data_IF_732233765159
#
_entry.id   IF_732233765159
#
_cell.length_a   1.000
_cell.length_b   1.000
_cell.length_c   1.000
_cell.angle_alpha   90.00
_cell.angle_beta   90.00
_cell.angle_gamma   90.00
#
_symmetry.space_group_name_H-M   'P 1'
#
loop_
_entity.id
_entity.type
_entity.pdbx_description
1 polymer ?
#
# COMPACT_ATOMS: atom_id res chain seq x y z
N UNK A 1 18.83 23.18 -24.53
CA UNK A 1 17.53 22.22 -24.37
C UNK A 1 17.29 21.65 -23.12
N UNK A 2 16.83 22.56 -21.99
CA UNK A 2 16.59 21.82 -20.51
C UNK A 2 15.41 20.77 -20.08
N UNK A 3 15.85 19.86 -19.90
CA UNK A 3 14.60 18.93 -19.60
C UNK A 3 14.17 18.76 -17.95
N UNK A 4 13.22 18.95 -17.52
CA UNK A 4 13.32 19.48 -15.61
C UNK A 4 12.10 17.75 -15.34
N UNK A 5 12.63 16.86 -14.69
CA UNK A 5 11.82 15.85 -14.08
C UNK A 5 10.68 16.55 -13.00
N UNK A 6 9.73 16.45 -12.67
CA UNK A 6 8.69 15.57 -13.10
C UNK A 6 8.20 15.07 -11.97
N UNK A 7 7.52 15.98 -11.09
CA UNK A 7 6.62 15.39 -10.13
C UNK A 7 6.88 14.84 -9.43
N UNK A 8 7.45 15.35 -7.78
CA UNK A 8 7.61 14.91 -6.51
C UNK A 8 6.16 14.20 -5.69
N UNK A 9 6.09 13.15 -6.00
CA UNK A 9 4.76 12.12 -5.72
C UNK A 9 5.49 12.70 -3.96
N UNK A 10 4.24 12.84 -3.52
CA UNK A 10 3.92 13.72 -2.21
C UNK A 10 4.17 13.09 -0.87
N UNK A 11 4.96 12.50 -0.28
CA UNK A 11 4.84 12.14 0.79
C UNK A 11 3.55 12.58 1.29
N UNK A 12 2.96 11.21 1.73
CA UNK A 12 1.34 11.40 2.42
C UNK A 12 1.23 10.69 3.28
N UNK A 13 0.78 11.01 4.68
CA UNK A 13 0.66 10.41 5.95
C UNK A 13 -1.09 10.49 5.58
N UNK A 14 -1.70 9.16 5.60
CA UNK A 14 -3.19 8.44 5.92
C UNK A 14 -3.69 8.99 7.30
N UNK A 15 -4.91 9.11 7.00
CA UNK A 15 -5.89 9.93 8.00
C UNK A 15 -7.32 8.68 8.20
N UNK A 16 -7.56 8.53 9.39
CA UNK A 16 -9.12 8.40 9.66
C UNK A 16 -9.58 9.18 10.00
N UNK A 17 -10.87 9.47 8.91
CA UNK A 17 -11.74 10.66 8.61
C UNK A 17 -13.26 9.91 9.53
N UNK A 18 -13.47 10.79 10.53
CA UNK A 18 -14.79 10.21 11.13
C UNK A 18 -16.17 10.54 10.40
N UNK A 19 -17.28 10.45 10.76
CA UNK A 19 -18.74 11.23 10.47
C UNK A 19 -19.04 12.54 10.62
N UNK A 20 -17.99 12.84 11.79
CA UNK A 20 -18.43 14.15 11.72
C UNK A 20 -17.61 15.16 11.73
N UNK A 21 -15.94 14.52 10.30
CA UNK A 21 -15.26 14.82 9.96
C UNK A 21 -14.30 15.06 10.92
N UNK A 22 -13.79 14.86 11.72
CA UNK A 22 -12.64 14.66 12.37
C UNK A 22 -11.22 13.86 11.98
N UNK A 23 -10.63 14.50 11.69
CA UNK A 23 -9.36 13.47 11.72
C UNK A 23 -8.57 13.61 12.16
N UNK A 24 -8.33 11.84 12.30
CA UNK A 24 -6.94 11.69 13.07
C UNK A 24 -5.96 10.44 12.36
N UNK A 25 -5.01 11.25 12.48
CA UNK A 25 -3.28 10.34 11.59
C UNK A 25 -3.41 8.94 12.22
N UNK A 26 -3.31 7.87 11.27
CA UNK A 26 -2.69 6.47 11.48
C UNK A 26 -1.43 6.65 11.88
N UNK A 27 -1.34 5.51 12.73
CA UNK A 27 0.30 5.04 13.00
C UNK A 27 1.37 4.24 12.12
N UNK A 28 0.61 4.94 11.32
CA UNK A 28 1.95 4.63 9.35
C UNK A 28 2.66 5.83 9.51
N UNK A 29 3.98 5.19 9.30
CA UNK A 29 4.86 6.18 8.87
C UNK A 29 4.83 6.98 7.68
N UNK A 30 4.94 8.33 7.60
CA UNK A 30 4.99 9.09 6.24
C UNK A 30 5.44 8.22 5.13
N UNK A 31 5.13 7.77 3.98
CA UNK A 31 5.85 7.15 3.12
C UNK A 31 5.37 7.43 1.75
N UNK A 32 5.78 7.13 0.33
CA UNK A 32 5.24 7.02 -0.80
C UNK A 32 4.44 5.99 -0.76
N UNK A 33 3.03 6.14 -0.88
CA UNK A 33 1.64 5.20 -0.88
C UNK A 33 1.30 5.41 -2.38
N UNK A 34 0.93 4.25 -2.62
CA UNK A 34 0.43 4.21 -4.00
C UNK A 34 -1.44 3.62 -3.92
N UNK A 35 -2.16 2.82 -4.38
CA UNK A 35 -3.32 1.92 -4.26
C UNK A 35 -3.49 1.45 -3.25
N UNK A 36 -4.73 1.73 -2.24
CA UNK A 36 -4.88 0.69 -1.13
C UNK A 36 -6.47 0.39 -0.96
N UNK A 37 -6.98 -0.82 -0.72
CA UNK A 37 -7.88 -1.23 -0.33
C UNK A 37 -8.46 -1.68 1.51
N UNK A 38 -9.33 -1.33 1.64
CA UNK A 38 -9.77 -1.52 2.82
C UNK A 38 -10.44 -2.86 2.67
N UNK A 39 -10.04 -3.79 3.67
CA UNK A 39 -10.55 -5.22 3.89
C UNK A 39 -12.19 -5.36 3.78
N UNK A 40 -13.24 -6.45 3.69
CA UNK A 40 -14.54 -6.17 3.42
C UNK A 40 -15.34 -5.81 5.44
N UNK A 41 -14.48 -6.51 6.07
CA UNK A 41 -14.81 -6.00 7.04
C UNK A 41 -14.80 -4.61 7.72
N UNK A 42 -13.56 -3.64 6.81
CA UNK A 42 -13.38 -2.70 7.91
C UNK A 42 -11.96 -2.56 8.38
N UNK A 43 -11.51 -3.80 8.91
CA UNK A 43 -10.24 -4.01 10.39
C UNK A 43 -9.15 -3.96 9.64
N UNK A 44 -8.77 -4.22 8.10
CA UNK A 44 -7.42 -4.25 7.88
C UNK A 44 -7.29 -3.30 6.43
N UNK A 45 -6.14 -2.71 6.22
CA UNK A 45 -5.94 -1.74 4.94
C UNK A 45 -4.43 -2.43 4.14
N UNK A 46 -5.01 -2.43 2.93
CA UNK A 46 -4.01 -3.41 2.11
C UNK A 46 -3.45 -1.59 1.71
N UNK A 47 -2.02 -1.84 1.56
CA UNK A 47 -1.61 -0.28 0.95
C UNK A 47 -0.20 -0.97 -0.09
N UNK A 48 -0.24 -0.46 -0.98
CA UNK A 48 0.85 -0.39 -1.98
C UNK A 48 1.92 0.85 -1.42
N UNK A 49 3.04 0.60 -1.08
CA UNK A 49 4.82 0.96 -0.35
C UNK A 49 5.45 1.10 -1.46
N UNK A 50 5.59 2.26 -1.82
CA UNK A 50 6.80 2.13 -3.22
C UNK A 50 8.23 2.27 -2.25
N UNK A 51 8.90 1.32 -2.94
CA UNK A 51 10.35 1.21 -2.23
C UNK A 51 11.28 0.95 -3.65
N UNK A 52 12.29 0.23 -3.32
CA UNK A 52 13.20 0.01 -4.90
C UNK A 52 12.41 -1.08 -5.59
N UNK A 53 11.68 -2.05 -5.21
CA UNK A 53 10.01 -2.36 -5.81
C UNK A 53 9.20 -1.95 -5.14
N UNK A 54 7.68 -1.72 -5.60
CA UNK A 54 6.67 -1.66 -4.64
C UNK A 54 6.46 -3.24 -4.11
N UNK A 55 5.96 -2.93 -2.99
CA UNK A 55 5.03 -3.49 -2.14
C UNK A 55 4.10 -3.33 -1.50
N UNK A 56 3.61 -4.63 -0.98
CA UNK A 56 1.96 -4.64 -0.17
C UNK A 56 2.21 -4.55 1.11
N UNK A 57 1.61 -3.97 1.73
CA UNK A 57 1.34 -4.20 3.49
C UNK A 57 0.70 -3.91 3.61
N UNK A 58 0.30 -4.53 4.61
CA UNK A 58 -1.27 -5.03 5.58
C UNK A 58 -1.08 -4.10 6.75
N UNK A 59 -2.11 -3.26 6.84
CA UNK A 59 -2.53 -2.79 8.33
C UNK A 59 -3.43 -3.09 8.99
N UNK A 60 -3.44 -3.65 10.69
CA UNK A 60 -4.25 -3.77 11.42
C UNK A 60 -4.80 -2.19 11.65
N UNK A 61 -6.03 -1.97 11.54
CA UNK A 61 -6.63 -0.70 11.89
C UNK A 61 -6.89 -0.49 13.16
N UNK A 62 -7.30 -1.95 14.11
CA UNK A 62 -7.56 -1.84 15.61
C UNK A 62 -6.66 -2.40 15.98
N UNK A 63 -5.65 -2.59 15.97
CA UNK A 63 -4.15 -2.87 16.64
C UNK A 63 -3.12 -2.01 16.17
N UNK A 64 -2.93 -1.23 15.02
CA UNK A 64 -1.87 -0.83 14.52
C UNK A 64 -0.52 -1.69 14.18
N UNK A 65 -1.19 -3.06 13.84
CA UNK A 65 -0.33 -3.56 14.06
C UNK A 65 0.27 -3.42 11.99
N UNK A 66 1.64 -3.96 11.83
CA UNK A 66 1.80 -3.73 10.48
C UNK A 66 2.84 -5.34 9.59
N UNK A 67 2.30 -5.69 8.81
CA UNK A 67 2.87 -7.06 8.25
C UNK A 67 3.32 -6.61 6.72
N UNK A 68 4.49 -7.03 6.53
CA UNK A 68 4.63 -7.16 4.82
C UNK A 68 4.11 -8.45 4.19
N UNK A 69 3.37 -8.33 2.55
CA UNK A 69 2.82 -9.63 2.41
C UNK A 69 3.91 -10.18 1.49
N UNK A 70 4.53 -9.04 0.69
CA UNK A 70 5.23 -9.40 -0.97
C UNK A 70 6.81 -9.32 0.41
N UNK A 71 7.31 -10.39 -0.45
CA UNK A 71 8.79 -10.11 -0.36
C UNK A 71 9.72 -9.83 -1.36
N UNK A 72 9.22 -10.06 -2.63
CA UNK A 72 10.11 -10.14 -3.85
C UNK A 72 9.22 -9.59 -5.36
N UNK A 73 9.96 -9.29 -5.90
CA UNK A 73 9.08 -8.56 -7.13
C UNK A 73 8.55 -7.43 -7.09
N UNK A 74 7.81 -6.33 -8.01
CA UNK A 74 7.29 -5.48 -8.33
C UNK A 74 6.02 -5.72 -8.17
N UNK A 75 4.88 -5.29 -6.76
CA UNK A 75 3.89 -5.45 -6.45
C UNK A 75 3.00 -4.13 -6.64
N UNK A 76 1.71 -4.23 -7.24
CA UNK A 76 0.63 -3.25 -7.59
C UNK A 76 -0.25 -3.93 -7.30
N UNK A 77 -1.92 -3.10 -7.32
CA UNK A 77 -3.36 -3.05 -7.40
C UNK A 77 -3.49 -4.27 -6.62
N UNK A 78 -3.33 -3.55 -4.94
CA UNK A 78 -4.06 -4.98 -4.06
C UNK A 78 -5.53 -5.00 -4.24
N UNK A 79 -5.92 -6.40 -3.83
CA UNK A 79 -7.32 -6.17 -3.80
C UNK A 79 -7.92 -7.51 -2.86
N UNK A 80 -8.79 -7.20 -1.47
CA UNK A 80 -9.30 -8.16 -1.02
C UNK A 80 -9.99 -9.13 -1.63
N UNK A 81 -10.18 -10.48 -1.04
CA UNK A 81 -11.15 -10.85 -1.58
C UNK A 81 -12.40 -10.96 -0.84
N UNK A 82 -13.63 -11.59 -1.04
CA UNK A 82 -14.84 -11.25 -0.42
C UNK A 82 -14.86 -11.61 0.92
N UNK A 83 -14.24 -12.91 1.31
CA UNK A 83 -14.34 -13.39 2.83
C UNK A 83 -13.24 -12.80 3.38
N UNK A 84 -12.32 -11.70 2.73
CA UNK A 84 -11.21 -10.79 3.59
C UNK A 84 -10.07 -11.71 3.99
N UNK A 85 -9.91 -13.16 3.45
CA UNK A 85 -8.70 -13.81 4.19
C UNK A 85 -7.24 -13.56 2.97
N UNK A 86 -7.95 -13.01 1.50
CA UNK A 86 -6.51 -13.14 1.21
C UNK A 86 -6.68 -11.65 0.35
N UNK A 87 -5.35 -11.63 -0.27
CA UNK A 87 -5.22 -10.44 -1.11
C UNK A 87 -4.32 -10.53 -2.27
N UNK A 88 -5.14 -10.42 -3.44
CA UNK A 88 -4.45 -10.68 -4.59
C UNK A 88 -4.25 -9.11 -5.26
N UNK A 89 -3.24 -9.18 -6.14
CA UNK A 89 -2.22 -8.41 -6.63
C UNK A 89 -1.76 -8.81 -7.77
N UNK A 90 -1.39 -7.57 -8.36
CA UNK A 90 0.06 -7.96 -9.95
C UNK A 90 1.11 -8.02 -9.24
N UNK A 91 1.48 -8.76 -9.89
CA UNK A 91 3.47 -8.30 -9.97
C UNK A 91 3.87 -8.64 -11.20
N UNK A 92 4.96 -7.71 -10.99
CA UNK A 92 6.22 -7.88 -12.14
C UNK A 92 7.70 -8.81 -11.51
N UNK A 93 7.92 -9.83 -11.89
CA UNK A 93 9.14 -10.29 -11.82
C UNK A 93 9.85 -10.36 -12.74
N UNK A 94 11.44 -9.88 -12.98
CA UNK A 94 12.02 -10.13 -13.33
C UNK A 94 12.52 -11.52 -14.10
N UNK A 95 12.28 -12.22 -14.82
CA UNK A 95 12.56 -13.23 -15.05
C UNK A 95 13.92 -13.36 -15.26
N UNK A 96 14.26 -14.27 -14.15
CA UNK A 96 16.31 -14.97 -14.55
C UNK A 96 15.69 -15.56 -16.04
N UNK A 97 16.71 -14.59 -16.50
CA UNK A 97 17.47 -15.44 -18.42
C UNK A 97 18.15 -15.89 -17.85
N UNK A 98 17.76 -17.35 -17.59
CA UNK A 98 18.83 -18.26 -17.52
C UNK A 98 19.13 -18.94 -18.40
N UNK A 99 20.63 -18.36 -18.67
CA UNK A 99 21.61 -18.47 -19.42
C UNK A 99 22.13 -20.12 -19.09
#
# INVERSE_FOLDING_TARGET
LTWVPGGDVAVSAPVWVDRAGNVEALPISADRFGAFRLSPDGQRLAIEVAAVNNDIRIYDLQTGRRGRLTLEGDNVDPYWTPDGEHVAFSSHREGGSGS
#
